data_IF_462735888387
#
_entry.id   IF_462735888387
#
_cell.length_a   1.000
_cell.length_b   1.000
_cell.length_c   1.000
_cell.angle_alpha   90.00
_cell.angle_beta   90.00
_cell.angle_gamma   90.00
#
_symmetry.space_group_name_H-M   'P 1'
#
loop_
_entity.id
_entity.type
_entity.pdbx_description
1 polymer ?
#
# COMPACT_ATOMS: atom_id res chain seq x y z
N UNK A 1 -51.74 -17.92 20.56
CA UNK A 1 -51.54 -17.41 19.37
C UNK A 1 -50.33 -17.63 19.04
N UNK A 2 -49.37 -17.84 17.84
CA UNK A 2 -48.32 -18.23 17.33
C UNK A 2 -47.45 -16.90 16.65
N UNK A 3 -46.62 -16.23 17.19
CA UNK A 3 -46.08 -15.06 17.05
C UNK A 3 -45.10 -15.84 16.20
N UNK A 4 -45.34 -15.11 14.98
CA UNK A 4 -44.46 -15.10 13.41
C UNK A 4 -43.62 -13.96 13.76
N UNK A 5 -42.12 -14.71 13.70
CA UNK A 5 -41.26 -14.31 13.94
C UNK A 5 -39.91 -14.02 13.22
N UNK A 6 -40.09 -14.86 11.94
CA UNK A 6 -39.34 -15.03 11.06
C UNK A 6 -39.16 -13.57 9.95
N UNK A 7 -39.93 -12.67 9.90
CA UNK A 7 -39.63 -11.58 9.13
C UNK A 7 -38.68 -10.53 9.74
N UNK A 8 -38.76 -10.95 11.30
CA UNK A 8 -37.89 -9.97 12.24
C UNK A 8 -36.70 -10.59 12.03
N UNK A 9 -36.23 -12.15 12.07
CA UNK A 9 -34.82 -12.96 12.43
C UNK A 9 -34.24 -12.82 10.73
N UNK A 10 -35.26 -12.72 9.81
CA UNK A 10 -34.87 -12.32 8.18
C UNK A 10 -33.80 -11.04 8.16
N UNK A 11 -34.65 -10.13 8.97
CA UNK A 11 -34.38 -8.56 9.05
C UNK A 11 -32.97 -8.42 9.12
N UNK A 12 -32.84 -9.15 10.61
CA UNK A 12 -31.67 -8.93 12.00
C UNK A 12 -30.61 -9.50 10.90
N UNK A 13 -30.85 -10.95 10.15
CA UNK A 13 -29.72 -11.32 9.51
C UNK A 13 -28.93 -10.77 8.17
N UNK A 14 -29.76 -9.74 7.59
CA UNK A 14 -29.51 -9.11 6.89
C UNK A 14 -28.77 -7.77 6.68
N UNK A 15 -29.28 -7.07 8.16
CA UNK A 15 -28.36 -6.02 8.77
C UNK A 15 -27.29 -6.45 9.37
N UNK A 16 -27.35 -7.42 10.00
CA UNK A 16 -25.46 -7.80 10.63
C UNK A 16 -24.78 -8.38 9.29
N UNK A 17 -24.77 -9.26 8.46
CA UNK A 17 -24.40 -9.40 7.50
C UNK A 17 -24.06 -8.08 6.39
N UNK A 18 -24.97 -6.82 6.01
CA UNK A 18 -24.34 -5.40 5.50
C UNK A 18 -23.35 -5.23 6.77
N UNK A 19 -23.15 -5.12 7.83
CA UNK A 19 -21.92 -4.51 9.33
C UNK A 19 -20.94 -4.84 9.21
N UNK A 20 -21.04 -6.25 8.19
CA UNK A 20 -19.65 -7.02 8.46
C UNK A 20 -18.94 -6.64 7.05
N UNK A 21 -19.92 -7.37 6.21
CA UNK A 21 -19.37 -6.71 4.66
C UNK A 21 -18.95 -4.87 4.79
N UNK A 22 -19.74 -4.30 5.42
CA UNK A 22 -19.15 -2.87 5.50
C UNK A 22 -17.67 -2.63 6.39
N UNK A 23 -17.47 -3.66 7.28
CA UNK A 23 -16.14 -3.39 7.94
C UNK A 23 -15.22 -4.23 7.28
N UNK A 24 -15.00 -5.02 6.66
CA UNK A 24 -14.39 -5.98 5.62
C UNK A 24 -13.81 -4.82 4.44
N UNK A 25 -15.09 -3.75 4.20
CA UNK A 25 -14.05 -2.87 2.91
C UNK A 25 -13.47 -2.12 3.35
N UNK A 26 -13.69 -1.49 4.11
CA UNK A 26 -12.85 -0.27 5.59
C UNK A 26 -11.35 -0.65 5.54
N UNK A 27 -11.36 -2.44 5.90
CA UNK A 27 -10.32 -3.02 6.34
C UNK A 27 -9.33 -2.90 5.35
N UNK A 28 -10.11 -3.43 3.84
CA UNK A 28 -9.27 -4.15 2.43
C UNK A 28 -8.21 -2.31 2.43
N UNK A 29 -9.40 -1.70 2.07
CA UNK A 29 -8.82 -0.29 2.03
C UNK A 29 -7.44 0.32 2.27
N UNK A 30 -7.57 -0.01 4.31
CA UNK A 30 -6.78 0.53 4.74
C UNK A 30 -5.37 -0.51 4.69
N UNK A 31 -5.61 -1.50 4.47
CA UNK A 31 -4.46 -2.68 3.75
C UNK A 31 -3.88 -2.36 2.84
N UNK A 32 -5.13 -1.86 1.48
CA UNK A 32 -3.90 -1.73 0.29
C UNK A 32 -2.96 -0.38 0.40
N UNK A 33 -3.60 0.43 1.07
CA UNK A 33 -3.19 2.20 1.40
C UNK A 33 -1.60 1.60 2.28
N UNK A 34 -1.59 0.73 3.60
CA UNK A 34 -0.21 0.65 3.96
C UNK A 34 0.78 -0.09 3.19
N UNK A 35 0.34 -1.11 2.24
CA UNK A 35 1.14 -2.15 1.81
C UNK A 35 1.70 -0.96 0.24
N UNK A 36 0.73 -0.11 -0.26
CA UNK A 36 1.32 0.65 -1.30
C UNK A 36 2.43 1.92 -0.38
N UNK A 37 2.25 1.75 0.42
CA UNK A 37 3.10 2.90 1.42
C UNK A 37 4.49 1.92 1.72
N UNK A 38 4.40 0.82 1.99
CA UNK A 38 5.35 -0.26 2.45
C UNK A 38 6.39 -0.55 0.75
N UNK A 39 5.70 -0.73 -0.58
CA UNK A 39 6.09 -0.83 -1.29
C UNK A 39 7.29 0.41 -1.92
N UNK A 40 6.22 1.74 -1.64
CA UNK A 40 7.45 2.80 -1.69
C UNK A 40 8.66 2.86 -1.05
N UNK A 41 8.20 2.36 0.35
CA UNK A 41 9.54 2.98 1.07
C UNK A 41 10.95 1.96 0.52
N UNK A 42 10.51 0.66 0.35
CA UNK A 42 11.69 -0.48 -0.12
C UNK A 42 11.87 0.04 -1.63
N UNK A 43 11.26 0.53 -2.75
CA UNK A 43 11.53 1.08 -4.07
C UNK A 43 12.12 2.25 -3.42
N UNK A 44 12.11 3.25 -2.47
CA UNK A 44 13.05 4.60 -2.26
C UNK A 44 14.43 3.45 -1.61
N UNK A 45 14.52 2.63 -1.12
CA UNK A 45 15.65 2.04 -0.12
C UNK A 45 16.34 1.54 -1.17
N UNK A 46 15.94 0.70 -2.67
CA UNK A 46 16.82 0.04 -3.75
C UNK A 46 17.35 1.52 -4.43
N UNK A 47 16.48 2.47 -5.11
CA UNK A 47 17.37 3.53 -5.36
C UNK A 47 18.11 4.08 -5.02
N UNK A 48 18.08 4.33 -3.27
CA UNK A 48 18.82 5.21 -2.46
C UNK A 48 20.34 3.99 -2.39
N UNK A 49 20.34 2.53 -2.66
CA UNK A 49 21.41 2.04 -2.87
C UNK A 49 22.08 2.18 -4.37
N UNK A 50 21.52 1.93 -5.17
CA UNK A 50 21.84 1.37 -6.45
C UNK A 50 22.77 3.10 -6.93
N UNK A 51 22.05 4.72 -6.32
CA UNK A 51 22.35 5.66 -6.79
C UNK A 51 23.48 5.88 -6.02
N UNK A 52 23.77 5.58 -4.75
CA UNK A 52 24.82 5.58 -3.92
C UNK A 52 26.16 4.88 -4.64
N UNK A 53 25.63 3.78 -4.84
CA UNK A 53 26.72 2.69 -5.82
C UNK A 53 27.37 3.35 -7.14
N UNK A 54 26.19 4.27 -7.86
CA UNK A 54 26.75 5.20 -9.14
C UNK A 54 27.87 6.65 -8.42
N UNK A 55 27.71 6.78 -7.67
CA UNK A 55 28.16 7.93 -6.86
C UNK A 55 29.31 8.32 -6.56
N UNK A 56 30.15 6.47 -6.26
CA UNK A 56 31.33 5.37 -6.04
C UNK A 56 31.93 5.43 -7.50
N UNK A 57 31.59 5.28 -8.74
CA UNK A 57 32.20 5.49 -9.77
C UNK A 57 32.20 6.80 -10.61
N UNK A 58 31.21 7.91 -10.24
CA UNK A 58 31.64 9.05 -10.12
C UNK A 58 33.07 9.49 -10.57
N UNK A 59 33.33 9.97 -11.43
CA UNK A 59 34.40 10.84 -11.95
C UNK A 59 34.62 12.34 -11.31
N UNK A 60 33.64 12.82 -11.18
CA UNK A 60 33.41 14.00 -11.27
C UNK A 60 33.39 14.39 -9.70
N UNK A 61 33.44 15.55 -9.46
CA UNK A 61 33.15 16.33 -7.87
C UNK A 61 31.64 16.56 -8.00
N UNK A 62 31.45 16.02 -6.54
CA UNK A 62 29.60 16.81 -6.12
C UNK A 62 29.66 17.97 -6.01
N UNK A 63 28.60 18.47 -6.84
CA UNK A 63 28.48 19.14 -6.99
C UNK A 63 27.31 20.10 -5.86
N UNK A 64 27.69 21.18 -4.73
CA UNK A 64 26.74 21.90 -3.95
C UNK A 64 25.34 21.97 -4.45
N UNK A 65 24.39 21.03 -3.52
CA UNK A 65 22.91 20.97 -3.99
C UNK A 65 22.56 19.78 -4.69
N UNK A 66 23.52 18.69 -5.24
CA UNK A 66 23.51 18.00 -6.45
C UNK A 66 22.29 16.68 -5.38
N UNK A 67 22.85 16.35 -4.16
CA UNK A 67 22.10 15.48 -3.32
C UNK A 67 20.62 16.27 -2.70
N UNK A 68 20.45 17.33 -3.10
CA UNK A 68 19.14 17.53 -2.66
C UNK A 68 17.72 17.67 -3.80
N UNK A 69 18.34 17.88 -5.06
CA UNK A 69 17.76 17.69 -5.93
C UNK A 69 17.55 16.21 -6.54
N UNK A 70 18.48 15.51 -5.93
CA UNK A 70 18.25 13.80 -6.47
C UNK A 70 17.68 13.27 -5.39
N UNK A 71 17.55 13.76 -4.24
CA UNK A 71 16.46 13.26 -3.12
C UNK A 71 14.91 13.71 -3.09
N UNK A 72 14.82 14.84 -4.00
CA UNK A 72 13.22 15.21 -4.50
C UNK A 72 13.22 14.17 -5.62
N UNK A 73 14.53 13.90 -6.86
CA UNK A 73 14.21 13.31 -8.10
C UNK A 73 13.40 11.62 -7.41
N UNK A 74 13.96 11.55 -6.32
CA UNK A 74 14.45 9.65 -5.66
C UNK A 74 12.79 9.65 -5.03
N UNK A 75 12.17 10.79 -4.69
CA UNK A 75 10.95 11.30 -3.91
C UNK A 75 9.84 10.96 -5.08
N UNK A 76 9.86 11.76 -5.68
CA UNK A 76 9.15 11.72 -6.49
C UNK A 76 9.17 10.87 -7.88
N UNK A 77 10.04 10.19 -8.31
CA UNK A 77 10.16 8.85 -8.48
C UNK A 77 9.22 7.78 -7.81
N UNK A 78 9.70 7.44 -6.67
CA UNK A 78 9.69 6.31 -5.78
C UNK A 78 8.13 6.55 -5.61
N UNK A 79 7.58 7.71 -5.43
CA UNK A 79 6.26 7.26 -5.58
C UNK A 79 5.10 7.19 -6.83
N UNK A 80 5.96 7.33 -8.55
CA UNK A 80 5.61 7.09 -9.39
C UNK A 80 5.57 5.77 -10.33
N UNK A 81 6.49 5.13 -9.25
CA UNK A 81 6.87 3.90 -9.31
C UNK A 81 6.22 2.54 -8.30
N UNK A 82 5.90 3.25 -7.23
CA UNK A 82 4.90 2.94 -6.23
C UNK A 82 3.32 2.72 -6.74
N UNK A 83 3.21 1.21 -6.77
CA UNK A 83 1.94 1.02 -7.11
C UNK A 83 1.47 0.21 -8.92
N UNK A 84 2.54 0.48 -9.33
CA UNK A 84 2.99 0.01 -10.47
C UNK A 84 3.65 -0.92 -10.56
N UNK A 85 4.39 -1.24 -10.07
CA UNK A 85 5.79 -2.32 -9.91
C UNK A 85 4.59 -4.06 -9.54
N UNK A 86 3.66 -3.89 -9.02
CA UNK A 86 2.69 -4.87 -8.37
C UNK A 86 3.22 -5.41 -7.66
N UNK A 87 3.99 -5.00 -6.85
CA UNK A 87 4.86 -5.83 -5.52
C UNK A 87 3.05 -5.84 -4.43
N UNK A 88 2.98 -4.09 -4.05
CA UNK A 88 1.41 -3.94 -3.72
C UNK A 88 0.40 -5.01 -3.38
N UNK A 89 -0.13 -5.16 -4.54
CA UNK A 89 -0.72 -6.05 -5.01
C UNK A 89 -0.74 -7.39 -5.21
N UNK A 90 0.07 -8.03 -4.80
CA UNK A 90 1.06 -9.13 -4.52
C UNK A 90 1.30 -9.16 -2.50
N UNK A 91 1.82 -8.72 -2.20
CA UNK A 91 1.75 -8.26 -0.75
C UNK A 91 0.24 -8.06 -0.61
N UNK A 92 -0.90 -7.13 -1.24
CA UNK A 92 -1.70 -7.34 -0.39
C UNK A 92 -2.81 -8.95 -0.93
N UNK A 93 -2.27 -9.35 -1.92
CA UNK A 93 -3.00 -10.98 -1.85
C UNK A 93 -2.68 -11.86 -1.42
N UNK A 94 -1.15 -11.48 -0.68
CA UNK A 94 -0.77 -12.73 0.21
C UNK A 94 -1.02 -12.64 1.26
N UNK A 95 -1.22 -11.06 1.87
CA UNK A 95 -2.04 -10.95 3.10
C UNK A 95 -3.41 -11.17 3.63
N UNK A 96 -4.09 -10.96 2.27
CA UNK A 96 -5.52 -11.30 2.41
C UNK A 96 -5.60 -12.64 2.14
N UNK A 97 -5.21 -14.08 1.63
CA UNK A 97 -5.04 -15.23 1.44
C UNK A 97 -4.85 -15.59 2.87
N UNK A 98 -4.02 -15.44 3.74
CA UNK A 98 -3.54 -15.60 5.47
C UNK A 98 -4.13 -15.27 6.26
N UNK A 99 -5.24 -14.47 6.18
CA UNK A 99 -6.27 -13.18 6.97
C UNK A 99 -7.43 -14.49 7.13
#
# INVERSE_FOLDING_TARGET
MQIDNTLALNSYSDISANKIKNANAKQDTLLKEQTDAFEAFMVKAVLDIALKEDDKNSLYPKAAGNDIYRSMYNDAMSKALSGNLGFSELLYDFLKRDS
#
